data_IF_895032353167
#
_entry.id   IF_895032353167
#
_cell.length_a   1.000
_cell.length_b   1.000
_cell.length_c   1.000
_cell.angle_alpha   90.00
_cell.angle_beta   90.00
_cell.angle_gamma   90.00
#
_symmetry.space_group_name_H-M   'P 1'
#
loop_
_entity.id
_entity.type
_entity.pdbx_description
1 polymer ?
#
# COMPACT_ATOMS: atom_id res chain seq x y z
N UNK A 1 -21.33 -9.92 6.86
CA UNK A 1 -20.37 -8.95 6.64
C UNK A 1 -20.53 -9.17 4.90
N UNK A 2 -20.39 -7.36 3.86
CA UNK A 2 -19.85 -7.58 3.27
C UNK A 2 -18.90 -8.22 2.72
N UNK A 3 -18.78 -8.73 1.59
CA UNK A 3 -17.45 -9.33 0.69
C UNK A 3 -17.03 -8.48 0.23
N UNK A 4 -15.62 -7.99 0.47
CA UNK A 4 -14.90 -6.53 -0.31
C UNK A 4 -15.21 -6.95 -1.92
N UNK A 5 -15.50 -5.83 -2.47
CA UNK A 5 -15.66 -5.85 -4.03
C UNK A 5 -14.47 -5.39 -4.61
N UNK A 6 -13.42 -6.11 -4.73
CA UNK A 6 -12.42 -5.41 -5.87
C UNK A 6 -12.32 -4.65 -6.94
N UNK A 7 -12.14 -3.84 -7.50
CA UNK A 7 -12.28 -2.88 -8.65
C UNK A 7 -11.26 -3.54 -9.51
N UNK A 8 -10.31 -3.10 -9.32
CA UNK A 8 -9.11 -3.15 -10.48
C UNK A 8 -7.99 -3.14 -9.71
N UNK A 9 -6.74 -3.97 -9.91
CA UNK A 9 -5.41 -3.66 -9.46
C UNK A 9 -4.36 -3.57 -10.79
N UNK A 10 -3.08 -2.97 -10.71
CA UNK A 10 -2.29 -2.38 -11.49
C UNK A 10 -1.14 -3.46 -10.75
N UNK A 11 -0.39 -4.25 -11.26
CA UNK A 11 0.99 -4.35 -10.90
C UNK A 11 1.84 -4.09 -12.28
N UNK A 12 2.77 -3.32 -11.75
CA UNK A 12 4.16 -3.03 -12.62
C UNK A 12 4.70 -4.40 -12.45
N UNK A 13 5.64 -5.22 -12.94
CA UNK A 13 6.41 -6.65 -13.35
C UNK A 13 7.98 -6.05 -12.69
N UNK A 14 8.33 -5.38 -11.97
CA UNK A 14 10.10 -4.93 -11.98
C UNK A 14 10.52 -6.24 -11.86
N UNK A 15 11.66 -6.49 -12.44
CA UNK A 15 12.28 -7.83 -11.63
C UNK A 15 12.96 -7.33 -10.86
N UNK A 16 12.54 -7.86 -9.50
CA UNK A 16 13.15 -7.33 -8.35
C UNK A 16 13.46 -8.89 -7.71
N UNK A 17 14.52 -9.14 -6.90
CA UNK A 17 14.64 -10.36 -6.29
C UNK A 17 13.85 -10.39 -4.77
N UNK A 18 13.19 -11.53 -5.20
CA UNK A 18 12.15 -12.06 -3.46
C UNK A 18 12.61 -11.41 -2.21
N UNK A 19 14.24 -11.79 -2.20
CA UNK A 19 14.64 -11.51 -1.01
C UNK A 19 15.37 -9.75 -0.92
N UNK A 20 15.10 -8.92 -1.45
CA UNK A 20 15.58 -7.74 -1.69
C UNK A 20 15.41 -7.29 -0.50
N UNK A 21 16.48 -5.79 -0.38
CA UNK A 21 15.87 -5.24 0.84
C UNK A 21 14.13 -4.19 0.23
N UNK A 22 14.29 -4.11 -1.27
CA UNK A 22 12.73 -3.49 -1.86
C UNK A 22 11.48 -4.70 -1.03
N UNK A 23 11.50 -5.76 -1.17
CA UNK A 23 10.59 -6.55 -0.86
C UNK A 23 10.18 -6.34 0.93
N UNK A 24 11.43 -6.65 1.24
CA UNK A 24 11.09 -6.12 2.94
C UNK A 24 10.89 -4.51 3.18
N UNK A 25 11.12 -3.43 2.54
CA UNK A 25 10.57 -2.54 2.50
C UNK A 25 8.86 -2.13 2.28
N UNK A 26 8.65 -2.89 1.12
CA UNK A 26 7.51 -3.37 0.71
C UNK A 26 6.29 -3.96 1.22
N UNK A 27 6.47 -4.62 2.70
CA UNK A 27 6.11 -5.10 3.88
C UNK A 27 6.07 -4.34 4.97
N UNK A 28 6.86 -3.46 5.06
CA UNK A 28 6.77 -2.50 6.27
C UNK A 28 5.81 -1.10 6.30
N UNK A 29 5.71 -0.67 4.71
CA UNK A 29 4.89 -0.16 4.16
C UNK A 29 3.53 -0.83 3.95
N UNK A 30 3.44 -1.73 3.51
CA UNK A 30 2.32 -2.36 3.67
C UNK A 30 1.51 -2.64 5.12
N UNK A 31 2.36 -3.53 6.43
CA UNK A 31 1.86 -3.39 7.72
C UNK A 31 1.52 -1.97 7.79
N UNK A 32 2.17 -1.02 8.21
CA UNK A 32 1.99 0.60 8.48
C UNK A 32 0.68 1.17 7.93
N UNK A 33 0.66 0.72 7.05
CA UNK A 33 -0.95 1.66 6.17
C UNK A 33 -2.05 0.72 6.91
N UNK A 34 -1.70 -0.61 7.05
CA UNK A 34 -2.71 -1.51 7.25
C UNK A 34 -3.25 -0.82 8.81
N UNK A 35 -2.26 -0.38 9.49
CA UNK A 35 -2.44 -0.28 11.15
C UNK A 35 -2.75 0.77 11.00
N UNK A 36 -2.64 2.35 10.38
CA UNK A 36 -2.89 3.20 10.32
C UNK A 36 -4.39 3.88 9.25
N UNK A 37 -4.94 2.77 8.94
CA UNK A 37 -6.21 2.68 8.41
C UNK A 37 -7.11 2.77 8.92
N UNK A 38 -7.02 2.16 10.33
CA UNK A 38 -7.78 2.40 11.25
C UNK A 38 -8.10 3.38 12.12
N UNK A 39 -7.25 4.33 12.13
CA UNK A 39 -7.19 5.72 12.94
C UNK A 39 -7.29 7.04 11.86
N UNK A 40 -7.74 6.85 10.20
CA UNK A 40 -8.07 7.25 9.57
C UNK A 40 -8.45 7.14 8.10
N UNK A 41 -9.17 8.07 7.14
CA UNK A 41 -9.34 7.81 6.03
C UNK A 41 -7.98 7.95 4.89
N UNK A 42 -7.13 8.45 5.45
CA UNK A 42 -6.20 8.77 4.28
C UNK A 42 -4.79 8.49 5.33
N UNK A 43 -3.56 7.99 4.80
CA UNK A 43 -2.25 7.88 4.95
C UNK A 43 -1.37 7.55 4.03
N UNK A 44 0.24 8.28 3.92
CA UNK A 44 1.11 7.83 3.14
C UNK A 44 2.30 7.35 4.27
N UNK A 45 3.29 6.46 3.87
CA UNK A 45 3.89 6.11 4.35
C UNK A 45 5.64 5.90 3.16
N UNK A 46 6.60 5.87 3.63
CA UNK A 46 8.17 5.70 2.76
C UNK A 46 8.94 4.49 3.50
N UNK A 47 9.61 3.88 3.42
CA UNK A 47 10.28 3.31 3.34
C UNK A 47 11.65 2.53 2.99
N UNK A 48 12.92 2.80 3.10
CA UNK A 48 13.91 2.11 2.55
C UNK A 48 14.87 3.37 2.06
N UNK A 49 16.34 3.36 1.40
CA UNK A 49 16.59 4.14 0.85
C UNK A 49 17.28 3.53 -0.49
N UNK A 50 17.55 4.23 -1.63
CA UNK A 50 18.35 4.30 -2.95
C UNK A 50 19.00 3.25 -3.54
N UNK A 51 18.31 2.07 -3.81
CA UNK A 51 17.45 1.68 -5.18
C UNK A 51 16.20 1.41 -4.29
N UNK A 52 16.14 0.79 -3.68
CA UNK A 52 15.27 -0.44 -2.33
C UNK A 52 14.57 1.45 -1.60
N UNK A 53 13.81 1.69 -2.00
CA UNK A 53 12.55 3.07 -1.60
C UNK A 53 11.41 2.80 -1.81
N UNK A 54 10.31 2.73 -0.87
CA UNK A 54 8.90 2.14 -1.23
C UNK A 54 8.17 3.22 -0.93
N UNK A 55 7.35 4.08 -1.84
CA UNK A 55 6.33 5.14 -1.52
C UNK A 55 4.85 4.02 -1.53
N UNK A 56 4.22 4.33 -0.43
CA UNK A 56 2.87 3.85 -0.75
C UNK A 56 2.07 4.54 0.17
N UNK A 57 0.64 4.98 -0.41
CA UNK A 57 -0.81 5.30 0.54
C UNK A 57 -1.81 4.42 0.38
N UNK A 58 -2.87 5.17 1.34
CA UNK A 58 -4.39 4.04 1.17
C UNK A 58 -5.25 5.85 1.15
N UNK A 59 -6.34 5.13 0.63
CA UNK A 59 -7.38 6.27 0.42
C UNK A 59 -8.29 5.66 0.93
N UNK A 60 -9.24 5.73 1.98
CA UNK A 60 -10.58 5.52 1.90
C UNK A 60 -11.88 6.18 1.86
N UNK A 61 -12.88 5.55 0.99
CA UNK A 61 -14.28 6.66 1.43
C UNK A 61 -15.05 6.79 2.07
N UNK A 62 -14.96 7.67 3.18
CA UNK A 62 -15.89 7.98 3.83
C UNK A 62 -17.34 7.78 4.12
N UNK A 63 -18.03 6.49 3.79
CA UNK A 63 -19.65 5.73 3.98
C UNK A 63 -19.71 5.06 5.02
N UNK A 64 -20.60 5.29 5.57
CA UNK A 64 -20.79 5.07 7.16
C UNK A 64 -21.22 3.19 6.97
N UNK A 65 -20.73 2.24 6.21
CA UNK A 65 -21.30 1.08 6.47
C UNK A 65 -20.64 0.06 5.71
N UNK A 66 -19.40 0.78 4.62
CA UNK A 66 -18.22 -0.22 4.51
C UNK A 66 -16.89 0.06 3.94
N UNK A 67 -16.04 -0.02 4.73
CA UNK A 67 -14.64 0.57 4.14
C UNK A 67 -14.00 0.09 2.93
N UNK A 68 -14.54 0.53 1.79
CA UNK A 68 -13.66 0.65 0.45
C UNK A 68 -12.63 1.39 0.98
N UNK A 69 -11.07 0.57 0.94
CA UNK A 69 -9.70 0.61 1.10
C UNK A 69 -8.83 0.88 -0.27
N UNK A 70 -8.50 2.07 -0.99
CA UNK A 70 -7.99 1.80 -2.06
C UNK A 70 -6.10 1.51 -1.57
N UNK A 71 -5.49 0.96 -1.92
CA UNK A 71 -4.34 0.94 -1.77
C UNK A 71 -3.14 1.76 -3.10
N UNK A 72 -2.61 2.30 -3.09
CA UNK A 72 -1.43 2.84 -4.07
C UNK A 72 -0.17 2.82 -3.80
N UNK A 73 0.74 1.59 -4.59
CA UNK A 73 2.20 1.96 -4.90
C UNK A 73 2.80 2.39 -5.93
N UNK A 74 3.53 3.27 -5.87
CA UNK A 74 4.33 3.97 -6.93
C UNK A 74 5.90 4.30 -6.54
N UNK A 75 6.46 3.75 -7.50
CA UNK A 75 8.08 3.25 -7.59
C UNK A 75 8.34 4.63 -8.39
N UNK A 76 9.25 5.70 -8.04
CA UNK A 76 9.93 6.65 -8.86
C UNK A 76 10.92 6.47 -9.45
N UNK A 77 11.67 6.13 -11.11
CA UNK A 77 12.83 5.63 -11.62
C UNK A 77 13.74 6.89 -11.32
#
# INVERSE_FOLDING_TARGET
>A
MSEPFHITTYCEEPDFARNSSYGSNRDIVLSTLRDRSSLGSYSNTTTGLRPNTVYGMFLCRGTSTDHLVQTVYREQR
#
